data_IF_495213711239
#
_entry.id   IF_495213711239
#
_cell.length_a   1.000
_cell.length_b   1.000
_cell.length_c   1.000
_cell.angle_alpha   90.00
_cell.angle_beta   90.00
_cell.angle_gamma   90.00
#
_symmetry.space_group_name_H-M   'P 1'
#
loop_
_entity.id
_entity.type
_entity.pdbx_description
1 polymer ?
#
# COMPACT_ATOMS: atom_id res chain seq x y z
N UNK A 1 -6.13 53.54 16.14
CA UNK A 1 -5.10 54.76 15.05
C UNK A 1 -4.69 52.89 14.04
N UNK A 2 -5.24 53.79 12.50
CA UNK A 2 -4.31 52.93 11.66
C UNK A 2 -2.74 53.58 11.94
N UNK A 3 -1.93 53.05 11.05
CA UNK A 3 -0.81 53.17 10.04
C UNK A 3 -0.74 52.84 8.80
N UNK A 4 -0.51 53.31 7.58
CA UNK A 4 -0.53 53.11 6.16
C UNK A 4 0.30 54.11 5.54
N UNK A 5 1.18 54.43 4.31
CA UNK A 5 2.06 53.66 4.21
C UNK A 5 3.28 54.22 3.14
N UNK A 6 5.03 53.88 3.40
CA UNK A 6 5.26 53.87 2.15
C UNK A 6 6.85 53.66 2.01
N UNK A 7 6.98 52.84 0.89
CA UNK A 7 8.04 53.22 -0.25
C UNK A 7 9.14 53.12 0.00
N UNK A 8 10.26 52.66 -0.65
CA UNK A 8 10.76 51.89 -1.72
C UNK A 8 11.88 51.72 -2.15
N UNK A 9 12.41 50.78 -2.60
CA UNK A 9 13.20 50.11 -3.77
C UNK A 9 13.52 49.15 -3.63
N UNK A 10 13.26 48.31 -5.14
CA UNK A 10 13.72 48.28 -6.45
C UNK A 10 15.51 47.41 -6.41
N UNK A 11 15.41 46.67 -6.85
CA UNK A 11 15.95 45.64 -7.35
C UNK A 11 15.60 45.17 -8.53
N UNK A 12 15.91 45.63 -9.88
CA UNK A 12 15.75 44.61 -11.14
C UNK A 12 17.27 44.29 -11.25
N UNK A 13 17.47 42.88 -11.36
CA UNK A 13 18.33 41.95 -12.27
C UNK A 13 18.30 41.11 -12.63
N UNK A 14 17.87 41.09 -14.11
CA UNK A 14 17.14 39.68 -14.89
C UNK A 14 18.73 38.89 -14.92
N UNK A 15 17.75 37.48 -15.64
CA UNK A 15 18.92 36.34 -16.29
C UNK A 15 18.79 35.28 -15.39
N UNK A 16 18.36 34.26 -15.42
CA UNK A 16 18.22 33.31 -16.70
C UNK A 16 16.96 32.10 -16.20
N UNK A 17 16.24 31.98 -17.28
CA UNK A 17 15.22 30.76 -17.21
C UNK A 17 15.74 29.92 -17.23
N UNK A 18 15.46 28.91 -15.90
CA UNK A 18 15.19 27.43 -15.63
C UNK A 18 13.55 27.14 -16.06
N UNK A 19 13.21 26.80 -17.89
CA UNK A 19 12.61 26.03 -18.15
C UNK A 19 12.57 24.27 -17.68
N UNK A 20 11.90 24.35 -16.48
CA UNK A 20 11.62 22.97 -15.58
C UNK A 20 10.71 22.32 -16.46
N UNK A 21 11.12 21.66 -18.06
CA UNK A 21 10.57 20.34 -18.13
C UNK A 21 10.24 19.39 -17.63
N UNK A 22 8.77 19.22 -17.05
CA UNK A 22 8.48 17.59 -16.49
C UNK A 22 9.51 16.52 -17.63
N UNK A 23 9.86 15.85 -16.65
CA UNK A 23 10.58 14.34 -16.88
C UNK A 23 9.38 13.85 -16.47
N UNK A 24 8.43 13.58 -17.57
CA UNK A 24 7.97 12.23 -18.07
C UNK A 24 8.81 10.83 -18.20
N UNK A 25 8.75 10.45 -17.48
CA UNK A 25 9.43 8.91 -16.75
C UNK A 25 8.90 8.09 -18.62
N UNK A 26 9.75 8.48 -19.18
CA UNK A 26 9.39 7.51 -20.84
C UNK A 26 9.50 6.24 -20.68
N UNK A 27 8.89 5.53 -20.63
CA UNK A 27 9.12 3.94 -20.91
C UNK A 27 10.35 3.85 -22.10
N UNK A 28 11.20 2.99 -21.85
CA UNK A 28 11.60 2.16 -22.74
C UNK A 28 10.76 1.30 -23.46
N UNK A 29 10.28 1.85 -25.06
CA UNK A 29 9.47 1.87 -25.61
C UNK A 29 9.98 0.00 -26.22
N UNK A 30 9.93 -0.53 -26.13
CA UNK A 30 10.07 -2.27 -26.93
C UNK A 30 10.87 -1.88 -28.31
N UNK A 31 12.58 -2.60 -28.21
CA UNK A 31 12.64 -2.44 -29.11
C UNK A 31 12.06 -3.79 -29.80
N UNK A 32 11.09 -3.64 -30.54
CA UNK A 32 10.88 -4.35 -31.94
C UNK A 32 11.82 -5.42 -32.23
N UNK A 33 11.97 -6.72 -31.79
CA UNK A 33 12.06 -7.84 -32.59
C UNK A 33 12.53 -7.75 -33.85
N UNK A 34 13.47 -7.65 -34.84
CA UNK A 34 13.01 -7.84 -35.77
C UNK A 34 12.57 -9.07 -36.58
N UNK A 35 11.49 -9.04 -37.17
CA UNK A 35 11.04 -10.41 -38.10
C UNK A 35 11.81 -10.55 -38.74
N UNK A 36 12.89 -11.54 -38.75
CA UNK A 36 13.52 -12.40 -39.36
C UNK A 36 13.00 -13.20 -39.97
N UNK A 37 11.91 -13.02 -40.96
CA UNK A 37 11.28 -14.45 -42.30
C UNK A 37 12.08 -14.22 -43.22
N UNK A 38 13.72 -15.02 -42.90
CA UNK A 38 14.48 -14.91 -43.80
C UNK A 38 14.75 -16.52 -44.33
N UNK A 39 13.59 -17.04 -44.18
CA UNK A 39 13.50 -18.45 -45.17
C UNK A 39 14.40 -18.21 -46.75
N UNK A 40 15.16 -18.40 -46.83
CA UNK A 40 15.88 -18.78 -47.92
C UNK A 40 15.96 -20.22 -48.26
N UNK A 41 15.47 -20.79 -48.93
CA UNK A 41 15.64 -22.27 -49.51
C UNK A 41 16.17 -22.24 -50.68
N UNK A 42 17.53 -22.07 -50.07
CA UNK A 42 18.49 -22.76 -51.31
C UNK A 42 19.12 -24.47 -51.28
N UNK A 43 18.97 -24.44 -52.52
CA UNK A 43 18.27 -26.64 -52.47
C UNK A 43 20.39 -26.75 -52.65
N UNK A 44 20.61 -27.58 -51.70
CA UNK A 44 21.37 -28.39 -51.82
C UNK A 44 21.56 -29.68 -50.55
N UNK A 45 21.12 -30.51 -51.50
CA UNK A 45 21.38 -32.13 -50.60
C UNK A 45 22.84 -32.41 -50.19
N UNK A 46 22.72 -32.33 -48.58
CA UNK A 46 23.25 -32.97 -48.01
C UNK A 46 22.73 -34.48 -47.16
N UNK A 47 23.10 -35.56 -47.80
CA UNK A 47 22.60 -36.83 -46.66
C UNK A 47 23.65 -37.43 -45.79
N UNK A 48 23.64 -36.53 -44.92
CA UNK A 48 24.48 -36.85 -43.33
C UNK A 48 23.14 -36.61 -42.51
N UNK A 49 22.80 -37.65 -41.88
CA UNK A 49 22.46 -37.75 -40.39
C UNK A 49 23.00 -36.83 -39.34
N UNK A 50 22.39 -35.52 -39.48
CA UNK A 50 22.54 -34.54 -38.44
C UNK A 50 20.60 -35.26 -37.19
N UNK A 51 20.65 -35.73 -36.66
CA UNK A 51 19.60 -35.74 -35.31
C UNK A 51 20.06 -34.20 -34.56
N UNK A 52 19.26 -33.21 -35.63
CA UNK A 52 19.04 -32.24 -35.16
C UNK A 52 17.69 -32.04 -34.21
N UNK A 53 18.01 -32.88 -33.11
CA UNK A 53 17.35 -32.04 -32.29
C UNK A 53 17.70 -31.25 -31.62
N UNK A 54 16.87 -30.07 -32.60
CA UNK A 54 17.38 -28.23 -32.68
C UNK A 54 16.36 -28.58 -31.27
N UNK A 55 16.25 -28.30 -30.15
CA UNK A 55 16.79 -28.15 -28.47
C UNK A 55 16.14 -26.39 -28.33
N UNK A 56 15.46 -25.94 -29.24
CA UNK A 56 14.91 -24.35 -29.04
C UNK A 56 14.11 -24.49 -28.00
N UNK A 57 14.18 -24.92 -26.80
CA UNK A 57 13.98 -24.51 -25.44
C UNK A 57 13.71 -22.98 -25.61
N UNK A 58 12.19 -22.84 -25.44
CA UNK A 58 12.75 -20.98 -25.16
C UNK A 58 13.61 -20.90 -23.16
N UNK A 59 14.35 -20.19 -23.17
CA UNK A 59 15.08 -19.51 -22.17
C UNK A 59 13.70 -19.61 -20.83
N UNK A 60 12.73 -18.97 -21.30
CA UNK A 60 11.43 -18.96 -20.71
C UNK A 60 10.91 -20.15 -20.15
N UNK A 61 11.17 -21.76 -20.60
CA UNK A 61 10.32 -22.38 -20.40
C UNK A 61 11.54 -23.69 -19.28
N UNK A 62 12.90 -22.48 -18.95
CA UNK A 62 14.03 -23.26 -18.23
C UNK A 62 13.79 -22.56 -16.66
N UNK A 63 13.52 -23.50 -15.79
CA UNK A 63 14.12 -23.19 -14.37
C UNK A 63 14.81 -22.77 -13.84
N UNK A 64 15.53 -21.71 -13.95
CA UNK A 64 17.06 -21.54 -13.97
C UNK A 64 17.53 -21.55 -11.78
N UNK A 65 16.52 -21.13 -11.36
CA UNK A 65 16.46 -21.15 -9.75
C UNK A 65 16.50 -22.86 -8.85
N UNK A 66 15.45 -23.17 -9.92
CA UNK A 66 15.28 -24.66 -9.01
C UNK A 66 14.10 -24.55 -8.23
N UNK A 67 13.11 -23.48 -8.18
CA UNK A 67 11.91 -23.35 -7.04
C UNK A 67 10.46 -23.93 -7.88
N UNK A 68 10.82 -24.51 -8.93
CA UNK A 68 9.63 -25.18 -9.49
C UNK A 68 8.98 -24.61 -10.79
N UNK A 69 9.03 -23.18 -10.75
CA UNK A 69 8.59 -22.77 -11.64
C UNK A 69 9.78 -21.94 -12.51
N UNK A 70 8.68 -21.07 -14.22
CA UNK A 70 9.52 -20.66 -14.96
C UNK A 70 8.96 -19.33 -15.48
N UNK A 71 10.11 -18.72 -16.34
CA UNK A 71 9.18 -17.39 -16.61
C UNK A 71 8.13 -17.15 -17.41
N UNK A 72 7.86 -18.12 -18.39
CA UNK A 72 6.43 -18.62 -18.64
C UNK A 72 5.03 -18.92 -17.97
N UNK A 73 5.89 -19.60 -16.55
CA UNK A 73 4.79 -20.16 -16.11
C UNK A 73 4.30 -19.47 -14.84
N UNK A 74 4.98 -17.84 -14.89
CA UNK A 74 4.65 -16.86 -14.36
C UNK A 74 5.33 -16.48 -13.21
N UNK A 75 6.49 -16.65 -13.46
CA UNK A 75 8.29 -16.42 -12.40
C UNK A 75 8.47 -14.93 -12.79
N UNK A 76 8.59 -14.08 -11.84
CA UNK A 76 8.82 -12.76 -12.16
C UNK A 76 10.03 -12.23 -12.31
N UNK A 77 10.99 -13.32 -11.17
CA UNK A 77 12.26 -13.23 -11.20
C UNK A 77 12.95 -14.73 -11.17
N UNK A 78 12.62 -15.67 -12.30
CA UNK A 78 13.42 -17.01 -12.13
C UNK A 78 14.94 -17.26 -11.74
N UNK A 79 15.48 -16.01 -11.44
CA UNK A 79 17.28 -16.26 -11.27
C UNK A 79 16.99 -16.39 -9.15
N UNK A 80 15.76 -16.15 -8.65
CA UNK A 80 15.33 -16.06 -7.42
C UNK A 80 14.62 -16.78 -6.83
N UNK A 81 14.75 -18.17 -5.98
CA UNK A 81 13.95 -19.20 -5.62
C UNK A 81 13.10 -18.81 -4.36
N UNK A 82 13.07 -17.72 -3.90
CA UNK A 82 12.37 -17.13 -3.08
C UNK A 82 10.78 -16.08 -3.83
N UNK A 83 10.98 -15.85 -5.23
CA UNK A 83 10.26 -15.08 -6.16
C UNK A 83 9.28 -16.04 -6.86
N UNK A 84 8.33 -16.42 -6.79
CA UNK A 84 7.61 -17.19 -7.62
C UNK A 84 5.93 -17.54 -6.92
N UNK A 85 5.00 -17.68 -8.49
CA UNK A 85 3.75 -17.73 -7.97
C UNK A 85 3.15 -18.25 -6.78
N UNK A 86 1.96 -17.53 -6.23
CA UNK A 86 1.87 -17.89 -4.47
C UNK A 86 2.46 -17.80 -3.72
N UNK A 87 4.37 -17.19 -3.64
CA UNK A 87 4.50 -17.24 -2.29
C UNK A 87 4.72 -16.49 -1.39
N UNK A 88 5.33 -16.62 -0.10
CA UNK A 88 4.66 -15.84 0.91
C UNK A 88 5.79 -14.31 0.88
N UNK A 89 5.14 -13.07 0.73
CA UNK A 89 5.57 -12.44 0.89
C UNK A 89 6.41 -11.72 2.18
N UNK A 90 7.79 -11.31 1.83
CA UNK A 90 8.46 -10.85 3.49
C UNK A 90 9.08 -9.02 3.21
N UNK A 91 8.96 -8.30 3.93
CA UNK A 91 9.30 -6.74 3.77
C UNK A 91 10.86 -6.56 3.11
N UNK A 92 10.83 -6.96 2.24
CA UNK A 92 12.39 -6.71 1.45
C UNK A 92 11.86 -5.76 0.26
N UNK A 93 10.50 -4.88 -0.33
CA UNK A 93 10.71 -4.12 -1.21
C UNK A 93 10.63 -5.08 -2.57
N UNK A 94 10.56 -6.57 -3.01
CA UNK A 94 10.15 -6.72 -3.86
C UNK A 94 8.79 -7.59 -3.75
N UNK A 95 8.28 -7.96 -5.01
CA UNK A 95 7.02 -8.97 -5.58
C UNK A 95 7.38 -10.28 -5.23
N UNK A 96 7.24 -10.79 -3.92
CA UNK A 96 7.71 -12.58 -3.75
C UNK A 96 6.87 -13.26 -4.47
N UNK A 97 5.34 -13.06 -4.50
CA UNK A 97 4.21 -14.12 -4.71
C UNK A 97 3.91 -13.79 -6.49
N UNK A 98 4.32 -12.50 -7.13
CA UNK A 98 4.43 -12.05 -8.79
C UNK A 98 2.69 -11.78 -8.66
N UNK A 99 2.09 -11.18 -7.86
CA UNK A 99 0.97 -10.81 -7.91
C UNK A 99 0.70 -9.54 -8.38
N UNK A 100 2.27 -8.54 -8.85
CA UNK A 100 2.20 -7.15 -8.91
C UNK A 100 2.16 -5.89 -8.15
N UNK A 101 1.83 -6.56 -6.71
CA UNK A 101 1.75 -5.72 -5.51
C UNK A 101 3.35 -5.96 -4.81
N UNK A 102 3.49 -5.06 -3.93
CA UNK A 102 5.47 -5.17 -3.46
C UNK A 102 5.08 -5.64 -1.50
N UNK A 103 4.92 -6.83 -1.17
CA UNK A 103 5.39 -6.62 0.57
C UNK A 103 3.62 -6.78 0.71
N UNK A 104 2.77 -6.57 0.36
CA UNK A 104 1.17 -6.75 0.52
C UNK A 104 0.39 -7.59 1.79
N UNK A 105 0.93 -9.05 1.39
CA UNK A 105 1.10 -9.97 2.60
C UNK A 105 1.92 -10.55 3.22
N UNK A 106 2.84 -9.69 3.63
CA UNK A 106 4.42 -9.74 4.31
C UNK A 106 4.02 -10.28 5.99
N UNK A 107 3.48 -11.18 6.05
CA UNK A 107 3.37 -12.16 7.65
C UNK A 107 4.67 -12.26 8.71
N UNK A 108 4.66 -11.16 9.40
CA UNK A 108 5.95 -10.98 10.22
C UNK A 108 6.48 -9.96 11.06
N UNK A 109 6.13 -9.04 10.12
CA UNK A 109 6.71 -7.88 10.93
C UNK A 109 6.30 -6.82 11.70
N UNK A 110 4.50 -7.16 11.98
CA UNK A 110 4.15 -6.71 13.32
C UNK A 110 3.13 -7.41 13.40
N UNK A 111 2.43 -7.27 14.97
CA UNK A 111 1.36 -8.30 15.31
C UNK A 111 0.04 -8.22 15.00
N UNK A 112 -0.19 -7.54 13.90
CA UNK A 112 -1.43 -6.75 13.49
C UNK A 112 -2.15 -7.14 11.81
N UNK A 113 -0.71 -7.63 11.22
CA UNK A 113 -0.73 -7.78 9.97
C UNK A 113 -1.68 -9.50 9.55
N UNK A 114 -2.31 -9.50 8.35
CA UNK A 114 -2.27 -8.56 7.21
C UNK A 114 -3.08 -7.49 7.60
N UNK A 115 -4.52 -7.99 7.99
CA UNK A 115 -5.35 -6.93 8.74
C UNK A 115 -6.26 -6.20 7.89
N UNK A 116 -5.88 -6.37 6.29
CA UNK A 116 -6.06 -6.08 5.22
C UNK A 116 -7.37 -5.81 4.49
N UNK A 117 -7.91 -7.49 4.96
CA UNK A 117 -8.85 -8.19 4.34
C UNK A 117 -10.10 -8.58 5.64
N UNK A 118 -9.20 -8.54 6.70
CA UNK A 118 -9.72 -9.04 7.77
C UNK A 118 -9.64 -7.93 8.86
N UNK A 119 -10.82 -6.98 9.41
CA UNK A 119 -10.08 -6.42 10.32
C UNK A 119 -9.26 -7.25 11.63
N UNK A 120 -8.69 -6.26 12.54
CA UNK A 120 -8.35 -6.18 13.83
C UNK A 120 -9.19 -6.26 14.90
N UNK A 121 -10.15 -7.03 15.82
CA UNK A 121 -10.92 -6.24 16.35
C UNK A 121 -10.58 -6.69 18.10
N UNK A 122 -10.54 -4.95 18.35
CA UNK A 122 -10.08 -4.53 19.90
C UNK A 122 -11.02 -4.70 20.62
N UNK A 123 -12.00 -5.45 20.41
CA UNK A 123 -13.62 -5.71 21.23
C UNK A 123 -14.38 -4.08 21.96
N UNK A 124 -14.22 -4.03 23.19
CA UNK A 124 -15.08 -2.53 23.37
C UNK A 124 -14.11 -1.88 24.32
N UNK A 125 -14.60 -0.50 23.95
CA UNK A 125 -13.83 0.61 24.51
C UNK A 125 -13.93 0.66 25.80
N UNK A 126 -15.85 0.32 26.14
CA UNK A 126 -15.84 0.43 27.95
C UNK A 126 -14.80 -0.93 28.65
N UNK A 127 -14.58 -1.98 28.41
CA UNK A 127 -13.78 -2.81 29.10
C UNK A 127 -12.40 -2.18 28.85
N UNK A 128 -12.27 -1.68 27.88
CA UNK A 128 -10.18 -1.83 27.54
C UNK A 128 -10.42 -0.09 26.75
N UNK A 129 -10.53 1.09 27.64
CA UNK A 129 -10.71 2.84 27.20
C UNK A 129 -9.26 2.99 26.34
N UNK A 130 -8.43 2.35 26.07
CA UNK A 130 -7.20 2.61 25.66
C UNK A 130 -6.57 1.93 24.65
N UNK A 131 -6.09 1.89 23.89
CA UNK A 131 -5.15 1.03 22.63
C UNK A 131 -4.08 2.19 22.35
N UNK A 132 -2.67 1.16 22.31
CA UNK A 132 -1.82 1.71 21.48
C UNK A 132 -1.47 0.40 20.79
N UNK A 133 -1.30 0.61 19.08
CA UNK A 133 -0.93 -0.20 18.39
C UNK A 133 0.51 0.34 17.77
N UNK A 134 1.00 -0.80 17.09
CA UNK A 134 2.26 -0.18 16.55
C UNK A 134 2.31 -1.53 15.83
N UNK A 135 2.15 -0.57 14.06
CA UNK A 135 1.99 -1.60 13.13
C UNK A 135 2.65 -0.49 12.17
N UNK A 136 2.59 -1.16 10.93
CA UNK A 136 3.88 -1.01 9.47
C UNK A 136 2.63 -0.71 8.06
N UNK A 137 3.21 0.43 7.34
CA UNK A 137 2.17 0.24 5.98
C UNK A 137 3.37 -0.44 5.63
N UNK A 138 3.28 -1.66 4.70
CA UNK A 138 4.11 -2.19 3.63
C UNK A 138 4.17 -1.56 2.52
N UNK A 139 3.27 -1.31 1.70
CA UNK A 139 3.01 -0.09 0.54
C UNK A 139 2.50 -0.05 0.28
N UNK A 140 2.75 1.02 -0.74
CA UNK A 140 1.72 2.33 -1.37
C UNK A 140 -0.01 1.48 -1.41
N UNK A 141 -0.57 0.78 -1.14
CA UNK A 141 -1.34 -0.09 -1.42
C UNK A 141 -2.05 -0.79 -0.08
N UNK A 142 -1.57 -0.81 0.73
CA UNK A 142 -1.74 -1.73 2.41
C UNK A 142 -2.69 -1.25 2.96
N UNK A 143 -3.47 -1.29 4.20
CA UNK A 143 -4.71 -1.24 3.74
C UNK A 143 -5.16 -1.84 5.49
N UNK A 144 -4.75 -1.02 6.64
CA UNK A 144 -4.99 -1.74 8.06
C UNK A 144 -6.10 -1.09 8.60
N UNK A 145 -7.12 -2.61 8.73
CA UNK A 145 -8.35 -2.50 9.60
C UNK A 145 -8.46 -2.54 11.19
N UNK A 146 -8.59 -1.59 11.72
CA UNK A 146 -9.34 -2.09 12.88
C UNK A 146 -10.76 -1.62 13.71
N UNK A 147 -11.31 -2.73 14.51
CA UNK A 147 -12.82 -2.82 14.58
C UNK A 147 -12.80 -2.68 16.28
N UNK A 148 -13.88 -1.99 16.48
CA UNK A 148 -14.33 -1.33 18.25
C UNK A 148 -15.63 -1.35 18.19
N UNK A 149 -16.22 -1.68 19.68
CA UNK A 149 -17.25 -1.09 19.98
C UNK A 149 -17.41 -0.31 21.14
N UNK A 150 -18.61 0.78 21.22
CA UNK A 150 -18.86 1.43 22.53
C UNK A 150 -20.34 0.79 22.55
N UNK A 151 -20.01 0.34 23.83
CA UNK A 151 -21.83 0.03 24.45
C UNK A 151 -22.63 0.95 25.00
N UNK A 152 -24.09 1.33 24.49
CA UNK A 152 -24.86 2.42 24.82
C UNK A 152 -25.57 2.19 26.33
N UNK A 153 -24.80 3.16 27.12
CA UNK A 153 -24.89 3.45 28.42
C UNK A 153 -25.63 4.53 28.38
N UNK A 154 -27.17 4.56 28.34
CA UNK A 154 -27.77 5.75 28.41
C UNK A 154 -27.64 7.13 29.68
N UNK A 155 -26.81 6.78 30.21
CA UNK A 155 -26.45 7.74 31.14
C UNK A 155 -25.19 8.40 31.20
N UNK A 156 -23.69 7.98 30.02
CA UNK A 156 -22.94 8.51 29.58
C UNK A 156 -22.38 8.85 28.75
N UNK A 157 -22.15 10.40 28.62
CA UNK A 157 -21.80 10.97 27.30
C UNK A 157 -19.97 10.46 27.15
N UNK A 158 -19.84 9.75 26.20
CA UNK A 158 -18.63 9.71 25.48
C UNK A 158 -17.47 10.37 24.36
N UNK A 159 -16.28 10.77 24.59
CA UNK A 159 -15.31 11.35 23.54
C UNK A 159 -14.55 10.15 23.12
N UNK A 160 -14.36 9.45 21.93
CA UNK A 160 -13.52 8.88 21.72
C UNK A 160 -12.32 9.31 20.93
N UNK A 161 -11.26 9.93 21.35
CA UNK A 161 -10.26 10.15 20.33
C UNK A 161 -9.29 9.07 19.71
N UNK A 162 -8.65 9.35 18.39
CA UNK A 162 -8.36 8.34 17.33
C UNK A 162 -6.93 8.91 17.03
N UNK A 163 -6.02 9.06 16.87
CA UNK A 163 -4.85 8.89 16.96
C UNK A 163 -4.41 8.46 15.81
N UNK A 164 -3.65 8.80 15.38
CA UNK A 164 -2.24 8.05 14.16
C UNK A 164 -1.02 8.87 13.89
N UNK A 165 -0.04 8.57 14.66
CA UNK A 165 1.32 9.62 14.91
C UNK A 165 2.83 8.49 14.35
N UNK A 166 3.90 8.78 14.35
CA UNK A 166 5.19 8.42 13.92
C UNK A 166 5.02 7.82 12.87
N UNK A 167 4.14 8.18 11.87
CA UNK A 167 4.45 8.12 10.34
C UNK A 167 5.47 9.21 9.66
N UNK A 168 6.62 7.87 8.88
CA UNK A 168 7.63 8.76 8.19
C UNK A 168 6.97 9.85 7.43
N UNK A 169 7.78 10.63 6.80
CA UNK A 169 7.60 12.33 6.34
C UNK A 169 7.32 11.91 4.98
N UNK A 170 8.04 10.89 4.32
CA UNK A 170 8.11 10.36 2.94
C UNK A 170 6.81 9.46 2.65
N UNK A 171 6.32 9.06 3.89
CA UNK A 171 4.95 8.40 3.39
C UNK A 171 4.17 8.96 4.04
N UNK A 172 2.70 9.41 3.06
CA UNK A 172 1.27 9.60 3.36
C UNK A 172 0.33 8.42 3.55
N UNK A 173 -0.41 8.90 3.99
CA UNK A 173 -1.67 7.86 4.59
C UNK A 173 -3.13 8.34 4.42
N UNK A 174 -4.34 7.75 4.53
CA UNK A 174 -5.38 8.44 4.79
C UNK A 174 -5.98 7.62 5.76
N UNK A 175 -6.64 8.18 6.73
CA UNK A 175 -7.20 7.76 8.27
C UNK A 175 -8.40 8.04 7.89
N UNK A 176 -9.18 6.66 8.03
CA UNK A 176 -10.98 6.97 7.88
C UNK A 176 -11.45 6.18 9.45
N UNK A 177 -12.87 7.08 9.38
CA UNK A 177 -13.29 6.23 10.64
C UNK A 177 -15.35 6.13 10.23
N UNK A 178 -15.18 4.56 10.25
CA UNK A 178 -16.70 4.19 9.57
C UNK A 178 -17.66 3.52 10.63
N UNK A 179 -19.01 4.07 10.86
CA UNK A 179 -19.67 3.29 11.35
C UNK A 179 -20.44 2.15 11.09
N UNK A 180 -20.29 0.63 11.59
CA UNK A 180 -20.18 -0.17 10.81
C UNK A 180 -22.17 -0.35 11.26
N UNK A 181 -22.65 -1.74 10.64
CA UNK A 181 -24.12 -2.03 10.63
C UNK A 181 -24.29 -2.96 12.05
N UNK A 182 -24.87 -3.34 12.82
CA UNK A 182 -24.81 -4.29 13.81
C UNK A 182 -24.77 -5.77 13.74
N UNK A 183 -24.21 -5.90 12.22
CA UNK A 183 -23.83 -7.08 12.10
C UNK A 183 -21.67 -6.90 12.18
N UNK A 184 -21.48 -6.02 12.33
CA UNK A 184 -20.25 -5.74 12.25
C UNK A 184 -19.31 -5.65 10.96
N UNK A 185 -20.08 -6.32 9.69
CA UNK A 185 -19.69 -6.77 8.34
C UNK A 185 -19.35 -5.58 7.82
N UNK A 186 -19.99 -4.61 7.83
CA UNK A 186 -20.16 -3.49 6.15
C UNK A 186 -20.60 -2.08 7.01
N UNK A 187 -19.74 -1.30 6.59
CA UNK A 187 -19.74 -0.01 6.47
C UNK A 187 -21.59 0.63 6.25
N UNK A 188 -22.13 1.08 7.27
CA UNK A 188 -23.31 2.21 7.08
C UNK A 188 -22.84 3.50 6.49
N UNK A 189 -21.86 4.15 6.54
CA UNK A 189 -21.30 5.41 6.66
C UNK A 189 -20.09 5.90 7.07
N UNK A 190 -19.17 6.83 6.32
CA UNK A 190 -18.07 7.38 6.98
C UNK A 190 -18.30 8.72 7.90
N UNK A 191 -18.02 8.34 9.26
CA UNK A 191 -18.20 9.33 10.27
C UNK A 191 -16.87 10.52 10.29
N UNK A 192 -16.00 10.40 10.05
CA UNK A 192 -14.90 11.40 9.62
C UNK A 192 -13.75 10.50 8.78
N UNK A 193 -12.89 11.98 8.41
CA UNK A 193 -11.71 11.20 7.44
C UNK A 193 -10.24 12.43 7.82
N UNK A 194 -9.22 12.00 7.90
CA UNK A 194 -8.09 13.02 7.43
C UNK A 194 -6.95 12.67 6.65
N UNK A 195 -6.17 13.29 6.21
CA UNK A 195 -4.80 13.08 5.53
C UNK A 195 -3.66 13.81 6.00
N UNK A 196 -2.63 12.70 5.61
CA UNK A 196 -1.10 13.61 6.52
C UNK A 196 0.32 12.66 5.99
N UNK A 197 1.16 13.45 6.18
CA UNK A 197 2.25 12.85 6.60
C UNK A 197 3.18 13.55 8.16
N UNK A 198 2.73 12.89 8.77
CA UNK A 198 3.33 13.05 10.58
C UNK A 198 1.62 12.71 11.62
N UNK A 199 1.50 13.42 12.50
CA UNK A 199 0.36 13.40 12.75
C UNK A 199 -0.98 13.58 12.79
N UNK A 200 -2.36 12.96 12.90
CA UNK A 200 -3.51 13.06 12.78
C UNK A 200 -4.57 12.75 14.00
N UNK A 201 -5.49 13.33 14.16
CA UNK A 201 -6.41 13.56 15.36
C UNK A 201 -8.11 13.26 14.51
N UNK A 202 -8.91 12.23 14.79
CA UNK A 202 -10.38 12.38 14.54
C UNK A 202 -10.75 12.30 16.14
N UNK A 203 -12.52 12.67 16.13
CA UNK A 203 -13.23 12.56 17.08
C UNK A 203 -14.37 12.13 17.50
N UNK A 204 -14.75 11.08 17.66
CA UNK A 204 -16.01 10.90 17.49
C UNK A 204 -16.75 10.95 18.77
N UNK A 205 -17.73 12.24 19.08
CA UNK A 205 -18.63 12.24 19.86
C UNK A 205 -20.04 12.13 19.90
N UNK A 206 -20.12 11.71 21.28
CA UNK A 206 -21.64 11.38 21.29
C UNK A 206 -22.66 12.16 20.68
N UNK A 207 -24.05 11.73 19.87
CA UNK A 207 -24.82 12.74 19.23
C UNK A 207 -26.35 12.76 19.24
N UNK A 208 -26.48 12.87 20.51
CA UNK A 208 -27.63 13.11 20.81
C UNK A 208 -28.49 12.64 20.22
N UNK A 209 -29.02 10.84 19.84
CA UNK A 209 -29.33 9.54 19.39
C UNK A 209 -29.80 9.14 20.62
N UNK A 210 -30.63 8.13 20.75
CA UNK A 210 -31.24 7.22 21.42
C UNK A 210 -29.96 5.73 21.15
N UNK A 211 -29.33 5.53 20.23
CA UNK A 211 -28.91 4.81 20.19
C UNK A 211 -27.20 4.88 19.51
N UNK A 212 -26.48 5.81 20.35
CA UNK A 212 -25.14 6.24 19.69
C UNK A 212 -24.10 5.38 20.32
N UNK A 213 -24.08 4.27 21.05
CA UNK A 213 -23.28 2.67 20.83
C UNK A 213 -23.25 2.18 19.82
N UNK A 214 -22.35 0.90 19.77
CA UNK A 214 -22.34 0.81 17.97
C UNK A 214 -21.25 -0.11 17.54
N UNK A 215 -20.92 -0.45 16.26
CA UNK A 215 -19.59 -0.75 15.91
C UNK A 215 -19.32 0.40 15.14
N UNK A 216 -17.47 0.27 15.02
CA UNK A 216 -16.87 1.25 14.98
C UNK A 216 -15.58 0.77 13.88
N UNK A 217 -14.91 1.11 12.59
CA UNK A 217 -13.95 0.71 12.22
C UNK A 217 -13.33 1.81 11.82
N UNK A 218 -11.67 1.95 12.28
CA UNK A 218 -10.59 2.10 11.77
C UNK A 218 -10.25 1.82 10.05
N UNK A 219 -10.05 2.36 9.32
CA UNK A 219 -8.91 2.22 8.23
C UNK A 219 -8.14 2.99 7.57
N UNK A 220 -6.27 2.69 8.12
CA UNK A 220 -5.39 3.34 7.71
C UNK A 220 -4.71 2.91 6.09
N UNK A 221 -5.23 3.62 5.32
CA UNK A 221 -4.75 3.44 3.93
C UNK A 221 -3.37 4.00 3.51
N UNK A 222 -2.53 3.14 2.98
CA UNK A 222 -1.13 4.26 2.13
C UNK A 222 -2.12 4.99 0.87
N UNK A 223 -0.95 5.62 0.95
CA UNK A 223 -1.45 7.05 -0.03
C UNK A 223 -0.18 7.32 -1.26
N UNK A 224 1.39 7.06 -0.51
CA UNK A 224 2.49 7.08 -1.15
C UNK A 224 3.31 7.12 -0.32
N UNK A 225 4.34 6.39 -0.98
CA UNK A 225 6.19 6.60 -0.19
C UNK A 225 5.86 5.19 0.94
N UNK A 226 5.12 4.73 1.30
CA UNK A 226 4.80 3.70 2.21
C UNK A 226 5.53 2.77 2.36
N UNK A 227 6.67 2.18 2.61
CA UNK A 227 7.88 0.85 2.40
C UNK A 227 7.15 -0.35 4.41
N UNK A 228 7.90 -1.19 4.42
CA UNK A 228 8.07 -1.56 5.26
C UNK A 228 9.21 -0.91 6.90
N UNK A 229 9.29 -0.08 6.34
CA UNK A 229 9.90 1.08 7.29
C UNK A 229 8.81 2.40 8.07
N UNK A 230 7.59 2.29 7.06
CA UNK A 230 6.58 3.16 7.54
C UNK A 230 5.67 2.68 8.94
N UNK A 231 6.20 2.42 9.58
CA UNK A 231 5.99 2.35 11.23
C UNK A 231 4.83 3.49 11.54
N UNK A 232 3.77 2.69 12.50
CA UNK A 232 2.76 4.26 12.98
C UNK A 232 2.59 3.86 14.75
N UNK A 233 2.12 5.09 14.93
CA UNK A 233 1.10 4.45 16.22
C UNK A 233 0.11 4.71 16.59
N UNK A 234 -0.92 4.22 15.97
CA UNK A 234 -2.57 4.15 16.72
C UNK A 234 -2.53 4.22 17.66
N UNK A 235 -3.33 5.14 18.67
CA UNK A 235 -4.02 5.00 20.04
C UNK A 235 -5.33 5.71 19.80
N UNK A 236 -6.03 4.81 20.25
CA UNK A 236 -7.44 5.64 20.36
C UNK A 236 -7.61 5.15 21.81
N UNK A 237 -8.42 6.50 22.39
CA UNK A 237 -8.81 7.03 24.04
C UNK A 237 -9.92 7.09 24.01
N UNK A 238 -10.84 6.42 24.71
CA UNK A 238 -12.43 6.80 25.38
C UNK A 238 -12.49 7.47 26.60
N UNK A 239 -12.68 8.43 26.61
CA UNK A 239 -13.32 9.09 27.70
C UNK A 239 -14.38 9.52 28.37
#
# INVERSE_FOLDING_TARGET
>A
MRPTPRDLLLALLALSGCSWTAAGKTTPAETASPDDSGLTTDDTADTGAADDTGDTTDPRDVDDDGDGFTENEGDCNDAEAQVYPDAEDVCDGLDNDCDGELDEDATGDDPYEPNDETPYDLGSLEDTPTHQITATLHNDLDEDRFQFYVEDSWLDSFTVDITLANVPQDATYRLTLNRLRSDGDEPTGQVDQAFGGGSVQLVLEDRTGPEDGGDYEIVVEAVGGADCAANYLLTIEMR
#
